data_IF_840285436660
#
_entry.id   IF_840285436660
#
_cell.length_a   1.000
_cell.length_b   1.000
_cell.length_c   1.000
_cell.angle_alpha   90.00
_cell.angle_beta   90.00
_cell.angle_gamma   90.00
#
_symmetry.space_group_name_H-M   'P 1'
#
loop_
_entity.id
_entity.type
_entity.pdbx_description
1 polymer ?
#
# COMPACT_ATOMS: atom_id res chain seq x y z
N UNK A 1 -7.34 -19.21 -13.73
CA UNK A 1 -6.77 -17.88 -13.64
C UNK A 1 -5.56 -18.11 -12.02
N UNK A 2 -4.46 -17.65 -12.49
CA UNK A 2 -3.51 -17.46 -11.60
C UNK A 2 -3.35 -16.31 -11.01
N UNK A 3 -4.12 -16.68 -9.70
CA UNK A 3 -4.11 -15.66 -8.54
C UNK A 3 -2.88 -15.90 -8.41
N UNK A 4 -1.44 -14.38 -8.29
CA UNK A 4 -0.71 -14.46 -7.59
C UNK A 4 -0.90 -14.11 -6.38
N UNK A 5 -1.43 -14.74 -5.41
CA UNK A 5 -1.58 -14.29 -3.80
C UNK A 5 -0.05 -14.55 -3.46
N UNK A 6 0.21 -13.16 -2.70
CA UNK A 6 1.70 -12.45 -2.28
C UNK A 6 1.21 -12.85 -0.74
N UNK A 7 -0.07 -13.68 -0.38
CA UNK A 7 -0.52 -14.13 0.76
C UNK A 7 1.23 -15.05 1.49
N UNK A 8 1.40 -14.34 2.67
CA UNK A 8 2.84 -15.02 3.19
C UNK A 8 4.51 -14.51 2.87
N UNK A 9 4.29 -13.25 1.70
CA UNK A 9 5.86 -13.16 1.61
C UNK A 9 6.21 -12.31 2.52
N UNK A 10 7.54 -12.40 3.27
CA UNK A 10 8.09 -11.48 4.56
C UNK A 10 8.65 -9.83 3.83
N UNK A 11 7.46 -9.39 3.26
CA UNK A 11 7.31 -8.26 2.87
C UNK A 11 7.02 -7.71 4.14
N UNK A 12 8.45 -6.78 4.70
CA UNK A 12 9.04 -5.74 5.41
C UNK A 12 8.48 -4.27 5.00
N UNK A 13 8.93 -3.81 6.09
CA UNK A 13 9.10 -2.39 5.39
C UNK A 13 9.66 -1.76 4.33
N UNK A 14 10.89 -2.71 4.14
CA UNK A 14 11.80 -2.18 2.89
C UNK A 14 11.12 -2.82 1.62
N UNK A 15 10.34 -3.94 1.60
CA UNK A 15 9.61 -4.44 0.94
C UNK A 15 8.24 -3.89 0.32
N UNK A 16 7.88 -2.82 1.16
CA UNK A 16 6.76 -1.99 0.76
C UNK A 16 7.12 -0.67 0.13
N UNK A 17 8.29 -0.27 0.88
CA UNK A 17 9.44 0.66 0.07
C UNK A 17 9.26 0.03 -1.48
N UNK A 18 10.21 -0.44 -1.16
CA UNK A 18 10.30 -1.56 -3.36
C UNK A 18 9.07 -0.51 -3.85
N UNK A 19 7.94 -1.48 -3.18
CA UNK A 19 6.47 -1.49 -4.16
C UNK A 19 5.76 -0.12 -3.78
N UNK A 20 6.37 0.70 -3.41
CA UNK A 20 5.77 2.18 -3.28
C UNK A 20 6.47 2.67 -4.25
N UNK A 21 7.81 2.70 -4.69
CA UNK A 21 8.68 3.14 -5.76
C UNK A 21 8.11 2.51 -7.30
N UNK A 22 7.74 1.25 -7.25
CA UNK A 22 7.36 0.62 -8.39
C UNK A 22 5.62 1.28 -8.26
N UNK A 23 4.71 1.57 -7.38
CA UNK A 23 3.58 2.36 -7.98
C UNK A 23 3.88 3.58 -8.05
N UNK A 24 4.87 4.63 -7.82
CA UNK A 24 4.95 5.78 -7.97
C UNK A 24 4.74 5.98 -9.88
N UNK A 25 5.45 5.05 -10.57
CA UNK A 25 5.72 4.87 -12.20
C UNK A 25 4.63 4.11 -12.63
N UNK A 26 3.74 3.55 -11.55
CA UNK A 26 2.99 2.04 -12.65
C UNK A 26 1.43 3.07 -12.60
N UNK A 27 1.36 3.28 -13.38
CA UNK A 27 -0.50 4.02 -13.90
C UNK A 27 -1.26 2.78 -14.70
N UNK A 28 -1.19 1.70 -14.26
CA UNK A 28 -2.55 1.38 -14.71
C UNK A 28 -2.85 -0.01 -14.03
N UNK A 29 -2.54 -0.43 -13.10
CA UNK A 29 -3.09 -1.12 -11.43
C UNK A 29 -3.90 -0.04 -10.54
N UNK A 30 -4.92 -0.89 -10.40
CA UNK A 30 -6.28 -0.14 -10.07
C UNK A 30 -6.19 -1.18 -8.37
N UNK A 31 -5.76 -2.34 -8.12
CA UNK A 31 -5.89 -2.86 -7.22
C UNK A 31 -4.84 -3.63 -6.70
N UNK A 32 -4.13 -3.44 -5.26
CA UNK A 32 -2.79 -4.15 -4.89
C UNK A 32 -3.29 -4.83 -3.70
N UNK A 33 -2.99 -5.90 -3.31
CA UNK A 33 -3.46 -6.81 -2.21
C UNK A 33 -2.09 -6.99 -1.46
N UNK A 34 -1.61 -6.45 -0.56
CA UNK A 34 -0.57 -6.63 0.57
C UNK A 34 -1.35 -7.37 1.72
N UNK A 35 -1.80 -7.48 2.08
CA UNK A 35 -2.83 -8.44 3.48
C UNK A 35 -1.75 -9.51 4.15
N UNK A 36 -1.70 -9.63 5.16
CA UNK A 36 -0.69 -11.11 6.07
C UNK A 36 0.61 -10.69 5.65
N UNK A 37 0.73 -9.79 5.76
CA UNK A 37 2.26 -9.38 5.40
C UNK A 37 2.95 -8.82 6.87
N UNK A 38 4.33 -7.99 6.99
CA UNK A 38 4.91 -7.34 7.90
C UNK A 38 5.02 -6.42 7.84
N UNK A 39 4.18 -5.27 6.83
CA UNK A 39 4.34 -3.90 6.90
C UNK A 39 4.31 -3.61 8.51
N UNK A 40 5.14 -2.70 8.50
CA UNK A 40 5.05 -1.66 9.58
C UNK A 40 4.64 -0.46 9.46
N UNK A 41 5.06 0.89 10.55
CA UNK A 41 4.76 2.13 10.27
C UNK A 41 5.50 2.79 9.07
N UNK A 42 6.98 2.11 8.99
CA UNK A 42 7.81 2.32 8.05
C UNK A 42 7.41 2.56 6.74
N UNK A 43 6.98 1.39 6.11
CA UNK A 43 6.78 0.26 5.13
C UNK A 43 4.94 1.21 4.72
N UNK A 44 4.09 1.38 5.79
CA UNK A 44 3.03 2.22 5.09
C UNK A 44 3.33 3.33 5.31
N UNK A 45 4.17 4.20 5.81
CA UNK A 45 4.74 5.60 5.84
C UNK A 45 5.26 5.43 3.93
N UNK A 46 6.07 4.93 3.49
CA UNK A 46 6.63 4.91 2.32
C UNK A 46 5.15 4.68 1.35
N UNK A 47 4.03 3.62 1.05
CA UNK A 47 3.43 3.52 0.42
C UNK A 47 2.14 4.45 0.24
N UNK A 48 1.70 5.62 1.79
CA UNK A 48 1.14 6.69 1.45
C UNK A 48 2.29 7.77 1.17
N UNK A 49 2.88 7.42 0.51
CA UNK A 49 3.58 8.62 0.17
C UNK A 49 3.72 8.53 -1.65
N UNK A 50 3.86 7.00 -1.74
CA UNK A 50 3.20 6.71 -3.71
C UNK A 50 1.92 7.08 -3.56
N UNK A 51 1.24 6.58 -2.98
CA UNK A 51 0.24 6.92 -3.04
C UNK A 51 -0.60 8.34 -3.51
N UNK A 52 0.25 9.39 -2.77
CA UNK A 52 0.06 10.60 -3.31
C UNK A 52 0.27 11.04 -4.52
N UNK A 53 1.04 10.25 -5.14
CA UNK A 53 1.68 10.97 -6.76
C UNK A 53 0.73 9.84 -7.59
N UNK A 54 0.69 8.74 -7.17
CA UNK A 54 -0.04 7.21 -8.10
C UNK A 54 -1.92 7.81 -7.83
N UNK A 55 -2.19 7.89 -9.43
CA UNK A 55 -3.54 8.38 -9.72
C UNK A 55 -3.97 7.63 -10.45
N UNK A 56 -3.90 5.76 -10.46
CA UNK A 56 -4.25 4.91 -11.05
C UNK A 56 -5.22 3.61 -9.93
N UNK A 57 -4.37 3.92 -8.84
CA UNK A 57 -5.04 2.82 -7.75
C UNK A 57 -5.90 3.41 -7.65
N UNK A 58 -7.19 2.60 -7.31
CA UNK A 58 -8.14 2.41 -6.29
C UNK A 58 -8.46 1.83 -5.05
N UNK A 59 -7.52 0.63 -4.91
CA UNK A 59 -8.01 -0.10 -3.81
C UNK A 59 -6.64 -0.64 -3.33
N UNK A 60 -6.67 -0.73 -1.78
CA UNK A 60 -5.42 -1.09 -1.59
C UNK A 60 -5.86 -1.62 -0.22
N UNK A 61 -5.18 -3.37 -0.14
CA UNK A 61 -5.43 -4.04 1.16
C UNK A 61 -4.17 -4.37 2.04
N UNK A 62 -4.40 -3.65 2.87
CA UNK A 62 -3.25 -4.21 4.18
C UNK A 62 -3.74 -4.62 5.16
N UNK A 63 -4.30 -5.54 5.81
CA UNK A 63 -5.17 -6.19 6.53
C UNK A 63 -4.19 -7.40 7.08
N UNK A 64 -4.05 -7.26 8.31
CA UNK A 64 -3.44 -8.10 9.40
C UNK A 64 -1.86 -7.85 8.56
N UNK A 65 -1.34 -6.56 8.93
CA UNK A 65 0.32 -6.26 8.99
C UNK A 65 0.25 -5.39 10.49
N UNK A 66 1.81 -5.30 11.03
CA UNK A 66 2.21 -4.60 11.82
C UNK A 66 1.63 -3.01 11.69
N UNK A 67 1.05 -2.37 10.92
CA UNK A 67 0.65 -0.85 10.73
C UNK A 67 0.78 -0.52 12.02
N UNK A 68 0.78 0.39 12.79
CA UNK A 68 0.54 1.41 14.02
C UNK A 68 0.03 2.82 13.27
N UNK A 69 -0.87 3.29 14.55
CA UNK A 69 -1.44 4.67 14.70
C UNK A 69 -0.32 5.52 13.64
N UNK A 70 0.79 5.31 13.87
CA UNK A 70 1.47 6.60 12.89
C UNK A 70 1.30 5.98 11.43
N UNK A 71 1.44 5.17 10.94
CA UNK A 71 1.54 4.12 9.73
C UNK A 71 -0.26 4.29 9.19
N UNK A 72 -0.68 4.34 9.95
CA UNK A 72 -2.48 4.25 9.63
C UNK A 72 -2.23 6.23 9.31
N UNK A 73 -2.02 6.42 10.46
CA UNK A 73 -2.47 8.16 10.18
C UNK A 73 -1.84 8.66 8.83
N UNK A 74 -0.65 8.24 8.30
CA UNK A 74 -0.04 8.52 6.97
C UNK A 74 -0.64 8.27 5.84
N UNK A 75 -1.40 7.22 6.08
CA UNK A 75 -2.26 6.11 4.63
C UNK A 75 -3.43 7.05 4.94
N UNK A 76 -4.14 7.38 5.85
CA UNK A 76 -5.26 8.20 6.26
C UNK A 76 -4.91 9.53 5.47
N UNK A 77 -4.44 9.98 5.94
CA UNK A 77 -3.88 11.26 5.09
C UNK A 77 -3.12 11.18 3.30
N UNK A 78 -2.98 10.48 2.80
CA UNK A 78 -2.47 9.98 1.31
C UNK A 78 -3.96 9.83 1.10
N UNK A 79 -5.11 9.20 1.46
CA UNK A 79 -6.51 8.76 0.87
C UNK A 79 -7.15 10.39 0.73
N UNK A 80 -6.77 11.11 1.70
CA UNK A 80 -7.74 12.63 1.45
C UNK A 80 -7.10 13.29 0.67
N UNK A 81 -5.81 13.00 0.33
CA UNK A 81 -4.96 14.33 -0.97
C UNK A 81 -5.20 13.15 -2.35
N UNK A 82 -5.01 11.93 -1.93
CA UNK A 82 -5.65 10.97 -3.39
C UNK A 82 -7.24 10.69 -3.73
N UNK A 83 -7.79 11.23 -4.75
CA UNK A 83 -8.72 11.40 -5.46
C UNK A 83 -8.95 10.00 -5.81
N UNK A 84 -7.99 9.48 -6.52
CA UNK A 84 -8.77 7.61 -6.93
C UNK A 84 -8.42 6.80 -5.95
N UNK A 85 -8.24 7.06 -5.18
CA UNK A 85 -8.03 5.96 -4.18
C UNK A 85 -9.45 5.84 -3.00
N UNK A 86 -10.53 5.04 -3.49
CA UNK A 86 -11.67 4.63 -2.66
C UNK A 86 -11.42 3.65 -2.06
N UNK A 87 -11.06 2.47 -1.76
CA UNK A 87 -10.66 1.55 -0.66
C UNK A 87 -9.32 1.57 -0.29
N UNK A 88 -9.52 1.10 1.44
CA UNK A 88 -7.95 1.44 1.81
C UNK A 88 -8.58 0.13 3.04
N UNK A 89 -8.46 -1.49 2.95
CA UNK A 89 -8.81 -2.13 3.88
C UNK A 89 -7.75 -3.01 4.67
#
# INVERSE_FOLDING_TARGET
MHDHSLLMNKIGDDGATALANALKENKSLQSLYLSRNKIGDDGATALANALKENKSLQSLYLWCNQIGEDGATALKNALKQNPSLQDLE
#
